data_IF_079202264754
#
_entry.id   IF_079202264754
#
_cell.length_a   1.000
_cell.length_b   1.000
_cell.length_c   1.000
_cell.angle_alpha   90.00
_cell.angle_beta   90.00
_cell.angle_gamma   90.00
#
_symmetry.space_group_name_H-M   'P 1'
#
loop_
_entity.id
_entity.type
_entity.pdbx_description
1 polymer ?
#
# COMPACT_ATOMS: atom_id res chain seq x y z
N UNK A 1 -5.63 21.44 -2.53
CA UNK A 1 -4.62 21.16 -3.99
C UNK A 1 -4.15 19.65 -2.81
N UNK A 2 -4.07 19.90 -1.66
CA UNK A 2 -3.94 18.66 -1.67
C UNK A 2 -4.63 17.25 -1.32
N UNK A 3 -5.84 17.80 -1.40
CA UNK A 3 -6.92 16.46 -1.67
C UNK A 3 -6.62 15.74 -2.59
N UNK A 4 -5.92 15.87 -3.98
CA UNK A 4 -6.21 15.31 -5.01
C UNK A 4 -4.83 14.71 -4.77
N UNK A 5 -3.76 14.84 -4.25
CA UNK A 5 -2.32 13.92 -4.19
C UNK A 5 -3.08 12.63 -3.49
N UNK A 6 -3.66 12.74 -2.91
CA UNK A 6 -4.09 11.53 -1.44
C UNK A 6 -4.77 10.70 -2.93
N UNK A 7 -5.04 10.25 -3.88
CA UNK A 7 -5.90 9.42 -5.05
C UNK A 7 -5.22 9.40 -6.17
N UNK A 8 -4.64 10.76 -6.79
CA UNK A 8 -3.50 10.26 -8.00
C UNK A 8 -2.98 9.07 -8.76
N UNK A 9 -2.43 8.48 -7.63
CA UNK A 9 -2.07 6.64 -7.54
C UNK A 9 -3.26 5.78 -7.55
N UNK A 10 -4.62 6.33 -7.33
CA UNK A 10 -5.52 5.25 -7.13
C UNK A 10 -6.93 5.15 -8.25
N UNK A 11 -7.43 6.48 -8.43
CA UNK A 11 -8.27 6.64 -9.33
C UNK A 11 -8.11 6.00 -10.78
N UNK A 12 -7.24 5.82 -11.18
CA UNK A 12 -6.80 5.07 -12.48
C UNK A 12 -7.56 3.49 -12.67
N UNK A 13 -6.94 2.76 -11.35
CA UNK A 13 -7.46 1.71 -11.31
C UNK A 13 -9.00 1.70 -10.93
N UNK A 14 -9.34 2.37 -10.65
CA UNK A 14 -11.20 2.35 -10.20
C UNK A 14 -12.01 2.60 -11.91
N UNK A 15 -11.10 3.63 -12.63
CA UNK A 15 -12.08 4.17 -13.49
C UNK A 15 -11.65 3.18 -14.97
N UNK A 16 -10.79 2.49 -15.03
CA UNK A 16 -10.17 0.94 -15.77
C UNK A 16 -11.25 0.22 -15.41
N UNK A 17 -11.35 -0.60 -13.89
CA UNK A 17 -12.05 -1.65 -13.51
C UNK A 17 -10.96 -2.64 -13.13
N UNK A 18 -9.57 -2.58 -13.29
CA UNK A 18 -8.57 -2.81 -13.14
C UNK A 18 -8.64 -3.74 -11.24
N UNK A 19 -7.98 -4.99 -11.00
CA UNK A 19 -8.09 -5.55 -9.94
C UNK A 19 -6.44 -4.31 -9.73
N UNK A 20 -6.82 -3.94 -8.25
CA UNK A 20 -5.93 -3.13 -7.36
C UNK A 20 -5.75 -3.45 -5.91
N UNK A 21 -4.42 -3.61 -5.11
CA UNK A 21 -4.40 -3.91 -4.24
C UNK A 21 -2.71 -2.92 -3.53
N UNK A 22 -3.04 -2.92 -2.06
CA UNK A 22 -1.79 -2.32 -1.31
C UNK A 22 -1.33 -2.90 -0.37
N UNK A 23 0.11 -3.20 -0.80
CA UNK A 23 0.86 -4.22 0.89
C UNK A 23 1.84 -3.48 0.92
N UNK A 24 2.11 -3.52 2.24
CA UNK A 24 3.47 -2.75 3.21
C UNK A 24 4.48 -3.03 2.41
N UNK A 25 5.39 -1.47 2.53
CA UNK A 25 6.77 -1.40 1.74
C UNK A 25 7.30 -0.85 2.28
N UNK A 26 7.36 -0.55 4.07
CA UNK A 26 8.34 0.08 4.99
C UNK A 26 7.62 1.64 5.63
N UNK A 27 8.80 2.31 5.78
CA UNK A 27 8.51 3.39 6.53
C UNK A 27 9.06 3.95 5.63
N UNK A 28 8.88 5.69 6.02
CA UNK A 28 10.24 6.77 5.48
C UNK A 28 9.02 7.99 6.81
N UNK A 29 10.13 8.69 7.16
CA UNK A 29 9.74 9.34 8.32
C UNK A 29 8.84 8.95 9.50
N UNK A 30 9.31 7.84 9.35
CA UNK A 30 8.65 6.78 10.55
C UNK A 30 6.83 6.62 10.20
N UNK A 31 6.44 7.29 9.54
CA UNK A 31 4.89 6.68 8.68
C UNK A 31 5.04 5.49 8.05
N UNK A 32 4.01 4.83 7.87
CA UNK A 32 4.16 3.64 6.75
C UNK A 32 3.93 3.86 5.51
N UNK A 33 4.63 3.33 4.72
CA UNK A 33 3.99 3.32 2.91
C UNK A 33 4.12 2.12 2.46
N UNK A 34 2.84 2.42 1.57
CA UNK A 34 2.14 1.13 0.79
C UNK A 34 2.70 1.25 -0.40
N UNK A 35 2.82 0.27 -1.22
CA UNK A 35 3.00 -0.35 -2.83
C UNK A 35 1.77 -0.96 -3.34
N UNK A 36 1.42 -0.03 -4.32
CA UNK A 36 0.25 -0.47 -5.09
C UNK A 36 0.72 -1.28 -6.23
N UNK A 37 -0.02 -2.48 -6.44
CA UNK A 37 0.09 -3.32 -7.67
C UNK A 37 -1.15 -3.46 -8.28
N UNK A 38 -1.05 -3.64 -9.31
CA UNK A 38 -2.43 -3.68 -10.53
C UNK A 38 -2.25 -4.65 -11.17
N UNK A 39 -3.27 -5.38 -11.14
CA UNK A 39 -3.62 -6.76 -12.08
C UNK A 39 -4.10 -6.51 -13.23
N UNK A 40 -4.23 -7.11 -14.23
CA UNK A 40 -5.03 -6.92 -15.27
C UNK A 40 -6.14 -8.15 -15.45
N UNK A 41 -7.69 -7.56 -16.06
CA UNK A 41 -8.69 -8.21 -15.44
C UNK A 41 -8.67 -9.47 -15.24
N UNK A 42 -9.02 -10.19 -14.29
CA UNK A 42 -9.04 -11.56 -13.86
C UNK A 42 -7.61 -12.57 -13.69
N UNK A 43 -6.95 -11.30 -12.96
CA UNK A 43 -5.37 -11.71 -13.37
C UNK A 43 -5.27 -11.85 -11.50
N UNK A 44 -5.86 -11.58 -10.78
CA UNK A 44 -6.17 -11.49 -8.90
C UNK A 44 -5.17 -12.61 -8.75
N UNK A 45 -5.20 -13.93 -9.03
CA UNK A 45 -4.79 -15.16 -8.56
C UNK A 45 -2.77 -15.02 -8.74
N UNK A 46 -2.69 -14.35 -9.65
CA UNK A 46 -1.57 -14.32 -9.91
C UNK A 46 -0.51 -12.95 -9.10
N UNK A 47 -1.55 -11.94 -8.93
CA UNK A 47 -1.64 -10.41 -8.36
C UNK A 47 -1.11 -10.88 -6.94
N UNK A 48 -2.01 -11.91 -6.03
CA UNK A 48 -1.97 -11.84 -4.89
C UNK A 48 -0.48 -13.04 -4.56
N UNK A 49 -0.32 -13.95 -5.91
CA UNK A 49 1.32 -14.66 -5.86
C UNK A 49 2.23 -13.62 -5.21
N UNK A 50 2.59 -12.35 -6.17
CA UNK A 50 3.10 -12.00 -6.03
C UNK A 50 3.32 -10.50 -5.08
N UNK A 51 1.76 -10.19 -4.37
CA UNK A 51 1.95 -10.19 -3.23
C UNK A 51 2.63 -11.32 -2.05
N UNK A 52 2.18 -12.54 -2.14
CA UNK A 52 2.70 -13.23 -1.30
C UNK A 52 4.50 -13.42 -1.51
N UNK A 53 5.12 -13.62 -2.20
CA UNK A 53 6.35 -13.45 -2.94
C UNK A 53 7.12 -12.73 -2.17
N UNK A 54 6.08 -11.57 -2.41
CA UNK A 54 6.86 -10.14 -1.56
C UNK A 54 7.12 -10.06 -0.22
N UNK A 55 5.84 -10.82 0.29
CA UNK A 55 5.88 -10.93 2.16
C UNK A 55 6.94 -12.11 2.41
N UNK A 56 7.55 -12.98 1.78
CA UNK A 56 8.00 -14.03 2.29
C UNK A 56 9.32 -13.35 2.65
N UNK A 57 10.22 -12.42 1.18
CA UNK A 57 10.77 -11.77 1.17
C UNK A 57 11.42 -10.32 2.13
N UNK A 58 10.10 -10.09 2.94
CA UNK A 58 10.30 -8.78 3.39
C UNK A 58 9.22 -9.03 4.59
N UNK A 59 9.88 -8.21 5.65
CA UNK A 59 9.26 -8.39 7.11
C UNK A 59 8.32 -7.20 7.34
N UNK A 60 7.73 -6.39 6.52
CA UNK A 60 7.03 -4.82 6.73
C UNK A 60 5.98 -4.93 7.08
N UNK A 61 4.93 -6.63 6.61
CA UNK A 61 3.89 -7.11 7.68
C UNK A 61 3.88 -7.22 9.12
N UNK A 62 5.41 -7.60 9.17
CA UNK A 62 4.86 -7.89 10.20
C UNK A 62 5.03 -6.56 11.46
N UNK A 63 5.51 -5.01 10.61
CA UNK A 63 6.21 -3.80 11.61
C UNK A 63 5.07 -3.37 12.06
N UNK A 64 5.09 -2.77 13.14
CA UNK A 64 4.46 -1.75 13.64
C UNK A 64 4.97 -0.45 13.85
N UNK A 65 4.11 0.80 13.44
CA UNK A 65 4.48 1.80 13.84
C UNK A 65 4.91 2.01 15.08
N UNK A 66 5.56 2.66 15.75
CA UNK A 66 5.31 3.18 16.98
C UNK A 66 4.48 4.27 16.98
N UNK A 67 3.47 3.76 17.42
CA UNK A 67 2.39 4.81 17.87
C UNK A 67 2.77 6.43 18.55
N UNK A 68 3.11 7.03 17.91
CA UNK A 68 2.91 8.39 18.12
C UNK A 68 3.09 8.76 19.49
N UNK A 69 4.46 8.44 20.04
CA UNK A 69 5.16 8.39 21.61
C UNK A 69 5.90 9.83 21.93
N UNK A 70 5.01 10.77 21.53
CA UNK A 70 5.40 12.25 21.13
C UNK A 70 4.04 13.13 21.37
N UNK A 71 3.60 13.44 22.59
CA UNK A 71 3.12 14.49 22.88
C UNK A 71 2.02 15.56 21.56
N UNK A 72 1.39 15.18 21.59
CA UNK A 72 0.41 16.49 21.17
C UNK A 72 -1.19 15.75 20.95
N UNK A 73 -1.68 15.61 21.93
CA UNK A 73 -3.17 15.97 22.47
C UNK A 73 -3.07 17.58 23.30
N UNK A 74 -2.76 18.67 22.55
CA UNK A 74 -3.37 19.95 22.98
C UNK A 74 -4.47 20.75 21.62
#
# INVERSE_FOLDING_TARGET
VAMYLQDIYTISTNLAGLPGMSVPAGFSDGLPVGLQIIGNYFDEARMLNVAHQYQQVTDWHTAMPELASSKEVK
#
